data_IF_957142982302
#
_entry.id   IF_957142982302
#
_cell.length_a   1.000
_cell.length_b   1.000
_cell.length_c   1.000
_cell.angle_alpha   90.00
_cell.angle_beta   90.00
_cell.angle_gamma   90.00
#
_symmetry.space_group_name_H-M   'P 1'
#
loop_
_entity.id
_entity.type
_entity.pdbx_description
1 polymer ?
#
# COMPACT_ATOMS: atom_id res chain seq x y z
N UNK A 1 14.29 -1.71 24.93
CA UNK A 1 13.35 -1.41 24.03
C UNK A 1 14.31 -1.23 22.88
N UNK A 2 14.11 -1.75 22.02
CA UNK A 2 14.80 -1.37 20.71
C UNK A 2 13.69 -1.08 19.77
N UNK A 3 13.33 0.05 18.91
CA UNK A 3 12.45 0.58 18.10
C UNK A 3 13.53 0.23 16.88
N UNK A 4 12.38 -0.63 16.28
CA UNK A 4 12.71 -1.37 15.33
C UNK A 4 12.57 -0.18 14.20
N UNK A 5 13.57 0.10 13.14
CA UNK A 5 13.50 0.82 12.33
C UNK A 5 12.69 0.21 10.98
N UNK A 6 11.29 0.80 10.78
CA UNK A 6 11.19 0.05 9.73
C UNK A 6 11.22 0.44 8.52
N UNK A 7 12.32 -0.26 7.69
CA UNK A 7 12.24 -0.08 6.32
C UNK A 7 11.03 -0.63 5.62
N UNK A 8 10.60 0.18 5.24
CA UNK A 8 9.47 0.25 3.96
C UNK A 8 9.77 -0.67 2.65
N UNK A 9 9.60 -1.89 3.14
CA UNK A 9 9.41 -2.85 2.15
C UNK A 9 8.93 -2.67 0.92
N UNK A 10 9.67 -2.01 -0.24
CA UNK A 10 9.15 -1.35 -1.65
C UNK A 10 8.76 -3.30 -1.90
N UNK A 11 7.39 -2.95 -2.41
CA UNK A 11 6.86 -4.12 -3.06
C UNK A 11 8.00 -4.94 -4.42
N UNK A 12 8.58 -5.58 -4.25
CA UNK A 12 9.85 -6.70 -5.03
C UNK A 12 8.52 -7.25 -6.07
N UNK A 13 7.88 -6.00 -7.43
CA UNK A 13 7.34 -6.80 -8.44
C UNK A 13 8.15 -7.50 -9.18
N UNK A 14 8.21 -9.12 -9.17
CA UNK A 14 9.17 -10.04 -10.16
C UNK A 14 7.95 -9.55 -11.57
N UNK A 15 8.91 -8.88 -12.30
CA UNK A 15 8.23 -8.52 -13.59
C UNK A 15 8.98 -10.12 -14.47
N UNK A 16 7.92 -11.28 -14.36
CA UNK A 16 8.40 -11.85 -15.29
C UNK A 16 8.22 -11.85 -16.70
N UNK A 17 8.88 -11.00 -17.64
CA UNK A 17 8.80 -10.64 -18.83
C UNK A 17 9.83 -11.32 -19.91
N UNK A 18 9.20 -12.38 -20.52
CA UNK A 18 9.57 -12.59 -22.25
C UNK A 18 8.65 -13.81 -22.30
N UNK A 19 7.74 -13.81 -23.23
CA UNK A 19 7.15 -14.43 -24.59
C UNK A 19 6.42 -14.48 -25.33
N UNK A 20 7.29 -14.10 -26.86
CA UNK A 20 6.63 -13.38 -27.78
C UNK A 20 5.30 -13.84 -28.51
N UNK A 21 4.98 -12.90 -29.10
CA UNK A 21 3.74 -13.17 -29.96
C UNK A 21 3.58 -14.31 -31.25
N UNK A 22 2.41 -14.92 -31.25
CA UNK A 22 1.94 -15.22 -32.44
C UNK A 22 0.28 -15.48 -32.94
N UNK A 23 -0.08 -15.36 -33.72
CA UNK A 23 -1.34 -15.28 -34.10
C UNK A 23 -0.92 -15.62 -35.30
N UNK A 24 -1.37 -17.41 -36.10
CA UNK A 24 -2.32 -17.71 -36.89
C UNK A 24 -3.77 -19.00 -36.30
N UNK A 25 -4.11 -18.88 -36.97
CA UNK A 25 -5.48 -19.97 -37.37
C UNK A 25 -5.30 -21.08 -37.66
N UNK A 26 -5.76 -22.05 -37.42
CA UNK A 26 -6.36 -23.49 -38.28
C UNK A 26 -5.89 -24.94 -37.21
N UNK A 27 -6.90 -25.59 -37.33
CA UNK A 27 -7.61 -26.92 -37.33
C UNK A 27 -6.85 -28.44 -36.97
N UNK A 28 -7.39 -28.73 -36.37
CA UNK A 28 -7.78 -30.19 -35.75
C UNK A 28 -6.56 -31.16 -35.45
N UNK A 29 -6.68 -32.04 -34.30
CA UNK A 29 -6.13 -33.31 -34.36
C UNK A 29 -5.40 -34.38 -34.03
N UNK A 30 -4.56 -34.57 -32.84
CA UNK A 30 -4.29 -36.07 -32.48
C UNK A 30 -2.53 -36.09 -32.25
N UNK A 31 -2.46 -36.71 -31.27
CA UNK A 31 -1.22 -37.95 -30.92
C UNK A 31 0.25 -37.50 -31.75
N UNK A 32 0.95 -37.67 -30.88
CA UNK A 32 1.83 -39.09 -30.10
C UNK A 32 3.16 -38.21 -29.37
N UNK A 33 3.25 -39.48 -28.50
CA UNK A 33 4.32 -39.21 -27.75
C UNK A 33 6.05 -39.83 -27.93
N UNK A 34 6.78 -39.34 -28.19
CA UNK A 34 8.27 -40.28 -27.83
C UNK A 34 9.23 -39.27 -28.00
N UNK A 35 9.92 -38.80 -26.77
CA UNK A 35 11.66 -39.27 -26.99
C UNK A 35 12.45 -39.17 -27.54
N UNK A 36 13.76 -37.80 -27.58
CA UNK A 36 15.30 -38.77 -27.52
C UNK A 36 16.08 -37.21 -27.04
N UNK A 37 16.85 -37.51 -25.75
CA UNK A 37 17.63 -37.08 -25.60
C UNK A 37 18.77 -37.02 -26.26
N UNK A 38 19.89 -35.86 -26.28
CA UNK A 38 21.18 -35.40 -26.38
C UNK A 38 22.30 -34.39 -25.31
N UNK A 39 22.49 -34.95 -24.63
CA UNK A 39 23.80 -34.00 -23.52
C UNK A 39 24.67 -33.44 -24.39
N UNK A 40 25.69 -32.26 -24.01
CA UNK A 40 26.57 -32.00 -24.38
C UNK A 40 27.09 -30.57 -23.47
N UNK A 41 27.57 -30.49 -22.38
CA UNK A 41 28.86 -30.74 -21.96
C UNK A 41 29.94 -29.60 -22.78
N UNK A 42 31.02 -29.00 -21.28
CA UNK A 42 31.77 -27.94 -21.42
C UNK A 42 31.70 -26.68 -21.03
N UNK A 43 32.53 -25.19 -20.53
CA UNK A 43 33.64 -25.72 -19.91
C UNK A 43 33.85 -24.85 -19.07
N UNK A 44 34.03 -24.29 -17.99
CA UNK A 44 35.04 -23.06 -17.26
C UNK A 44 36.10 -22.12 -18.25
N UNK A 45 35.85 -21.05 -17.89
CA UNK A 45 37.17 -20.31 -18.22
C UNK A 45 37.41 -18.53 -17.32
N UNK A 46 37.64 -18.37 -16.15
CA UNK A 46 37.92 -17.06 -15.86
C UNK A 46 39.17 -16.55 -16.29
N UNK A 47 38.75 -15.46 -16.92
CA UNK A 47 39.78 -14.23 -16.76
C UNK A 47 40.19 -12.51 -16.68
N UNK A 48 41.03 -12.50 -15.47
CA UNK A 48 41.04 -11.01 -13.99
C UNK A 48 41.69 -10.73 -15.21
N UNK A 49 41.20 -8.92 -15.38
CA UNK A 49 42.63 -8.00 -15.62
C UNK A 49 42.09 -6.51 -15.25
N UNK A 50 42.98 -6.19 -13.90
CA UNK A 50 42.80 -4.49 -14.12
C UNK A 50 42.83 -4.16 -15.32
N UNK A 51 42.65 -2.61 -15.14
CA UNK A 51 42.65 -1.29 -15.45
C UNK A 51 42.75 0.21 -15.19
N UNK A 52 43.15 1.07 -15.41
CA UNK A 52 43.35 2.46 -14.43
C UNK A 52 42.00 3.18 -15.07
N UNK A 53 41.54 4.06 -14.25
CA UNK A 53 41.09 5.85 -14.20
C UNK A 53 41.24 6.73 -15.56
N UNK A 54 39.70 6.93 -15.64
CA UNK A 54 39.30 8.14 -16.05
C UNK A 54 38.51 9.13 -15.47
N UNK A 55 39.26 9.82 -14.95
CA UNK A 55 38.91 11.39 -14.36
C UNK A 55 37.46 11.96 -15.12
N UNK A 56 36.64 11.91 -15.47
CA UNK A 56 35.73 13.19 -16.35
C UNK A 56 35.21 14.01 -15.53
N UNK A 57 35.76 14.97 -15.30
CA UNK A 57 34.93 16.17 -15.08
C UNK A 57 33.96 16.45 -15.91
N UNK A 58 32.58 16.15 -15.75
CA UNK A 58 31.66 16.19 -16.04
C UNK A 58 31.14 17.20 -15.66
N UNK A 59 30.62 18.69 -16.32
CA UNK A 59 29.80 19.39 -15.64
C UNK A 59 28.34 18.95 -15.88
N UNK A 60 27.73 18.52 -14.75
CA UNK A 60 26.41 17.56 -14.64
C UNK A 60 25.29 18.94 -15.00
N UNK A 61 24.02 18.68 -15.49
CA UNK A 61 23.15 19.47 -15.39
C UNK A 61 22.43 19.08 -14.53
N UNK A 62 21.93 19.76 -13.20
CA UNK A 62 21.95 19.07 -11.69
C UNK A 62 20.58 18.49 -12.00
N UNK A 63 20.42 17.08 -11.61
CA UNK A 63 19.60 15.86 -11.86
C UNK A 63 18.66 16.01 -10.84
N UNK A 64 18.35 17.12 -10.12
CA UNK A 64 17.91 17.93 -9.07
C UNK A 64 16.83 18.85 -9.68
N UNK A 65 17.10 19.26 -10.75
CA UNK A 65 15.64 20.64 -10.87
C UNK A 65 16.43 21.52 -10.75
N UNK A 66 15.33 22.61 -10.85
CA UNK A 66 15.40 24.23 -10.69
C UNK A 66 15.82 24.59 -8.95
N UNK A 67 16.77 24.71 -8.36
CA UNK A 67 17.14 25.38 -7.18
C UNK A 67 16.19 26.77 -6.72
N UNK A 68 15.31 26.34 -5.64
CA UNK A 68 14.63 27.01 -5.24
C UNK A 68 15.09 27.90 -3.85
N UNK A 69 14.90 29.17 -3.69
CA UNK A 69 15.17 29.86 -2.68
C UNK A 69 14.19 30.53 -1.96
N UNK A 70 14.01 30.13 -0.24
CA UNK A 70 13.39 30.55 0.41
C UNK A 70 13.15 31.77 0.35
N UNK A 71 12.18 32.47 0.68
CA UNK A 71 11.94 33.99 0.95
C UNK A 71 12.53 34.55 2.49
N UNK A 72 12.54 35.40 3.01
CA UNK A 72 12.68 36.02 4.31
C UNK A 72 11.63 35.34 5.54
N UNK A 73 10.73 34.45 5.37
CA UNK A 73 9.90 33.86 6.01
C UNK A 73 9.85 32.46 5.78
N UNK A 74 10.84 31.85 5.29
CA UNK A 74 11.43 30.74 4.57
C UNK A 74 10.03 29.79 4.02
N UNK A 75 9.14 30.68 3.20
CA UNK A 75 8.00 30.39 1.94
C UNK A 75 9.07 29.82 0.95
N UNK A 76 9.02 28.79 0.27
CA UNK A 76 9.16 28.13 -0.78
C UNK A 76 8.15 27.94 -2.36
N UNK A 77 8.58 28.98 -3.19
CA UNK A 77 7.48 28.66 -4.24
C UNK A 77 8.68 27.49 -5.29
N UNK A 78 7.12 26.79 -6.20
CA UNK A 78 7.41 26.69 -7.66
C UNK A 78 6.99 27.20 -9.04
N UNK A 79 6.09 28.35 -8.23
CA UNK A 79 5.33 29.14 -8.95
C UNK A 79 3.87 28.93 -9.02
N UNK A 80 3.80 27.62 -8.69
CA UNK A 80 2.16 26.32 -8.66
C UNK A 80 1.29 26.75 -7.08
N UNK A 81 2.66 25.95 -5.73
CA UNK A 81 1.96 25.68 -5.28
C UNK A 81 3.24 26.42 -4.27
N UNK A 82 3.20 26.90 -2.95
CA UNK A 82 4.30 27.14 -1.93
C UNK A 82 3.93 26.18 -0.27
N UNK A 83 5.20 26.05 0.07
CA UNK A 83 5.16 25.56 1.18
C UNK A 83 6.19 26.30 2.35
N UNK A 84 6.09 26.33 3.71
CA UNK A 84 6.47 27.04 4.48
C UNK A 84 7.55 26.29 5.42
N UNK A 85 9.19 26.36 5.18
CA UNK A 85 9.94 26.26 6.35
C UNK A 85 10.34 26.77 7.45
N UNK A 86 9.75 25.81 8.91
CA UNK A 86 10.27 26.55 9.76
C UNK A 86 11.75 27.10 10.22
N UNK A 87 11.56 28.33 10.68
CA UNK A 87 12.86 29.24 10.88
C UNK A 87 14.09 28.36 11.29
N UNK A 88 13.85 27.57 12.47
CA UNK A 88 14.49 26.55 12.88
C UNK A 88 15.76 26.05 11.68
N UNK A 89 15.07 25.72 10.88
CA UNK A 89 15.58 24.97 9.57
C UNK A 89 16.23 25.49 8.65
N UNK A 90 16.66 26.70 8.76
CA UNK A 90 17.20 27.52 7.57
C UNK A 90 18.77 27.39 7.88
N UNK A 91 19.22 27.07 5.99
CA UNK A 91 20.28 26.50 6.10
C UNK A 91 20.71 25.24 6.46
N UNK A 92 19.88 24.63 6.63
CA UNK A 92 20.04 23.26 7.00
C UNK A 92 19.79 22.23 6.05
N UNK A 93 18.54 22.69 4.90
CA UNK A 93 18.05 22.04 3.93
C UNK A 93 18.22 22.47 2.40
N UNK A 94 17.87 21.95 1.61
CA UNK A 94 18.46 22.77 0.10
C UNK A 94 16.49 22.51 -0.58
N UNK A 95 16.46 23.08 -1.89
CA UNK A 95 15.05 22.82 -1.82
C UNK A 95 15.09 23.09 -3.35
N UNK A 96 14.64 22.07 -4.39
CA UNK A 96 14.21 22.07 -5.51
C UNK A 96 12.73 22.02 -6.10
N UNK A 97 13.10 22.53 -7.76
CA UNK A 97 11.74 22.30 -8.23
C UNK A 97 11.89 21.00 -9.74
N UNK A 98 11.41 20.25 -9.62
CA UNK A 98 11.49 19.04 -10.39
C UNK A 98 10.34 18.68 -10.70
N UNK A 99 10.32 18.40 -12.50
CA UNK A 99 8.27 18.29 -12.53
C UNK A 99 7.02 18.96 -11.82
N UNK A 100 7.84 20.29 -11.45
CA UNK A 100 6.72 20.73 -10.24
C UNK A 100 6.02 20.21 -9.24
N UNK A 101 7.63 19.99 -8.48
CA UNK A 101 7.59 19.28 -7.05
C UNK A 101 8.13 20.05 -6.53
N UNK A 102 8.10 20.58 -5.20
CA UNK A 102 9.14 21.44 -4.15
C UNK A 102 9.61 20.21 -3.39
N UNK A 103 10.64 20.01 -3.72
CA UNK A 103 11.88 18.53 -3.36
C UNK A 103 12.65 19.41 -2.52
N UNK A 104 12.25 18.34 -0.98
CA UNK A 104 13.31 19.06 0.54
C UNK A 104 14.36 17.96 0.78
N UNK A 105 15.57 18.32 0.85
CA UNK A 105 16.79 17.81 0.63
C UNK A 105 17.62 18.19 2.58
N UNK A 106 17.62 16.90 3.13
CA UNK A 106 18.91 17.58 4.03
C UNK A 106 20.44 17.94 3.08
N UNK A 107 20.77 18.82 3.75
CA UNK A 107 21.79 19.50 2.92
C UNK A 107 23.07 19.15 3.13
N UNK A 108 23.53 18.49 4.23
CA UNK A 108 24.52 18.01 4.75
C UNK A 108 24.85 16.35 4.04
N UNK A 109 23.94 15.65 3.75
CA UNK A 109 23.68 14.39 3.80
C UNK A 109 24.33 14.89 2.24
N UNK A 110 23.75 15.63 1.08
CA UNK A 110 23.48 15.70 0.19
C UNK A 110 25.01 16.09 -0.44
N UNK A 111 25.58 17.25 0.55
CA UNK A 111 26.96 17.68 0.42
C UNK A 111 27.96 16.43 0.28
N UNK A 112 27.82 15.25 1.49
CA UNK A 112 28.15 14.22 1.62
C UNK A 112 28.66 12.98 0.39
N UNK A 113 27.68 13.77 -0.72
CA UNK A 113 27.74 12.57 -1.79
C UNK A 113 26.27 11.67 -1.64
N UNK A 114 25.24 11.80 -0.77
CA UNK A 114 24.15 10.48 -0.43
C UNK A 114 23.00 11.84 -1.28
N UNK A 115 22.27 11.23 -1.74
CA UNK A 115 21.02 11.49 -2.56
C UNK A 115 20.18 12.34 -1.11
N UNK A 116 20.05 12.41 -0.09
CA UNK A 116 19.56 13.35 0.90
C UNK A 116 18.58 13.78 1.13
N UNK A 117 17.97 13.40 0.44
CA UNK A 117 16.41 13.70 -0.45
C UNK A 117 15.26 13.25 1.29
N UNK A 118 14.54 14.19 1.64
CA UNK A 118 13.37 14.19 2.90
C UNK A 118 12.32 13.96 2.26
N UNK A 119 11.48 14.73 1.46
CA UNK A 119 10.49 14.35 1.47
C UNK A 119 9.92 15.63 0.26
N UNK A 120 9.07 15.42 -0.66
CA UNK A 120 8.24 16.12 -1.65
C UNK A 120 7.02 16.72 -1.62
N UNK A 121 6.75 17.70 -2.13
CA UNK A 121 5.32 18.13 -2.20
C UNK A 121 5.02 18.31 -3.48
N UNK A 122 4.15 17.56 -4.17
CA UNK A 122 3.54 17.91 -5.85
C UNK A 122 1.57 18.10 -5.50
N UNK A 123 1.88 18.69 -6.65
CA UNK A 123 0.19 18.66 -7.25
C UNK A 123 -0.15 18.00 -8.22
N UNK A 124 -0.75 16.87 -8.60
CA UNK A 124 -1.68 16.27 -9.23
C UNK A 124 -2.91 16.31 -9.70
N UNK A 125 -3.19 15.90 -10.94
CA UNK A 125 -4.74 16.22 -11.46
C UNK A 125 -5.31 14.62 -11.56
N UNK A 126 -4.33 14.02 -11.35
CA UNK A 126 -4.80 12.49 -11.67
C UNK A 126 -4.67 11.56 -10.51
N UNK A 127 -5.77 10.33 -10.19
CA UNK A 127 -5.55 9.67 -8.92
C UNK A 127 -4.82 8.78 -8.84
N UNK A 128 -4.29 7.57 -10.21
CA UNK A 128 -3.03 7.06 -10.45
C UNK A 128 -1.57 7.62 -10.10
N UNK A 129 -1.31 8.79 -9.35
CA UNK A 129 -0.41 9.59 -8.98
C UNK A 129 0.45 9.33 -7.26
N UNK A 130 -1.01 9.11 -6.31
CA UNK A 130 -0.96 8.49 -5.29
C UNK A 130 -0.42 6.57 -5.40
N UNK A 131 -0.17 6.52 -4.05
CA UNK A 131 0.54 5.22 -4.04
C UNK A 131 1.76 5.25 -4.17
N UNK A 132 2.18 3.76 -3.27
CA UNK A 132 3.48 3.34 -3.44
C UNK A 132 4.22 4.31 -2.15
N UNK A 133 5.88 5.62 -2.90
CA UNK A 133 6.03 6.62 -2.05
C UNK A 133 5.73 7.71 -1.87
N UNK A 134 4.34 7.89 -2.49
CA UNK A 134 3.14 8.85 -2.83
C UNK A 134 2.40 9.17 -1.68
N UNK A 135 1.58 10.13 -0.82
CA UNK A 135 0.36 10.05 0.28
C UNK A 135 -0.27 11.18 -0.11
N UNK A 136 -1.85 11.21 -0.32
CA UNK A 136 -2.32 12.03 -0.24
C UNK A 136 -2.55 12.48 0.82
N UNK A 137 -2.35 14.19 1.27
CA UNK A 137 -2.96 14.81 2.19
C UNK A 137 -4.05 16.12 2.67
N UNK A 138 -4.53 16.23 0.97
CA UNK A 138 -5.61 17.28 0.91
C UNK A 138 -5.58 17.26 -0.58
N UNK A 139 -6.59 18.19 -1.07
CA UNK A 139 -6.80 18.98 -2.31
C UNK A 139 -6.79 20.48 -2.57
N UNK A 140 -6.11 20.90 -3.49
CA UNK A 140 -6.50 22.48 -4.04
C UNK A 140 -7.45 22.80 -5.46
N UNK A 141 -7.91 23.67 -4.60
CA UNK A 141 -9.05 24.04 -5.80
C UNK A 141 -8.67 25.14 -6.15
N UNK A 142 -8.66 24.91 -7.91
CA UNK A 142 -7.94 26.70 -8.29
C UNK A 142 -9.02 27.67 -8.87
N UNK A 143 -8.71 28.68 -9.17
CA UNK A 143 -9.64 29.54 -9.53
C UNK A 143 -10.86 29.38 -10.62
N UNK A 144 -9.88 28.37 -11.53
CA UNK A 144 -11.27 28.01 -12.43
C UNK A 144 -11.82 26.85 -11.70
N UNK A 145 -11.89 26.59 -10.73
CA UNK A 145 -12.21 25.31 -10.46
C UNK A 145 -11.48 23.66 -10.53
N UNK A 146 -10.33 23.89 -11.34
CA UNK A 146 -9.69 22.73 -10.99
C UNK A 146 -8.92 22.26 -10.16
N UNK A 147 -9.21 20.82 -10.25
CA UNK A 147 -9.24 20.05 -8.20
C UNK A 147 -7.23 19.23 -8.56
N UNK A 148 -6.86 19.33 -7.73
CA UNK A 148 -5.43 18.78 -7.90
C UNK A 148 -5.16 18.07 -6.29
N UNK A 149 -5.06 16.70 -6.30
CA UNK A 149 -4.46 16.34 -5.11
C UNK A 149 -3.01 16.35 -4.58
N UNK A 150 -3.05 17.30 -3.55
CA UNK A 150 -2.23 17.40 -2.79
C UNK A 150 -1.27 15.94 -2.28
N UNK A 151 0.30 15.86 -2.81
CA UNK A 151 0.82 14.64 -2.08
C UNK A 151 2.19 14.89 -1.08
N UNK A 152 2.50 14.08 -0.63
CA UNK A 152 4.23 14.28 -0.24
C UNK A 152 4.29 12.92 -0.71
N UNK A 153 5.65 12.98 -1.25
CA UNK A 153 6.92 11.78 -1.43
C UNK A 153 7.66 12.00 -0.56
N UNK A 154 8.07 10.56 -0.75
CA UNK A 154 8.95 10.07 0.34
C UNK A 154 10.14 9.18 0.02
N UNK A 155 11.81 9.19 0.38
CA UNK A 155 12.41 8.56 0.02
C UNK A 155 12.25 6.85 0.34
N UNK A 156 12.40 6.33 -1.24
CA UNK A 156 12.44 4.35 -0.83
C UNK A 156 13.62 4.10 -0.49
N UNK A 157 14.87 4.27 -0.39
CA UNK A 157 15.79 3.96 0.12
C UNK A 157 16.54 4.97 1.21
N UNK A 158 18.03 4.71 1.34
CA UNK A 158 18.81 5.48 2.80
C UNK A 158 19.17 6.41 2.26
N UNK A 159 19.00 7.97 2.76
CA UNK A 159 19.46 9.11 1.89
C UNK A 159 20.58 9.57 2.59
N UNK A 160 21.71 9.03 3.54
CA UNK A 160 22.22 9.69 4.57
C UNK A 160 23.27 8.16 4.41
N UNK A 161 24.29 8.80 5.44
CA UNK A 161 25.97 8.08 5.05
C UNK A 161 25.46 6.81 5.78
N UNK A 162 24.85 5.83 5.48
CA UNK A 162 25.13 4.41 6.39
C UNK A 162 25.96 3.47 6.49
N UNK A 163 27.09 4.21 5.90
CA UNK A 163 28.81 3.25 6.08
C UNK A 163 29.53 4.38 8.03
N UNK A 164 28.97 5.10 7.77
CA UNK A 164 29.19 6.38 9.36
C UNK A 164 28.32 5.95 10.01
N UNK A 165 26.83 5.69 9.69
CA UNK A 165 26.24 5.53 10.73
C UNK A 165 25.05 4.85 10.72
N UNK A 166 24.43 4.09 11.79
CA UNK A 166 23.13 2.86 11.07
C UNK A 166 22.02 4.06 11.39
N UNK A 167 22.36 4.82 12.34
CA UNK A 167 21.08 6.04 12.89
C UNK A 167 20.80 7.34 11.42
N UNK A 168 19.81 7.29 11.60
CA UNK A 168 19.63 9.08 10.85
C UNK A 168 20.18 9.97 11.47
N UNK A 169 20.64 10.36 10.72
CA UNK A 169 21.58 11.94 11.32
C UNK A 169 20.09 13.02 11.93
N UNK A 170 21.17 13.93 12.46
CA UNK A 170 19.87 14.71 13.46
C UNK A 170 19.16 15.73 12.38
N UNK A 171 19.66 16.38 12.04
CA UNK A 171 19.57 17.30 10.55
C UNK A 171 17.99 16.75 10.17
N UNK A 172 18.39 15.56 9.09
CA UNK A 172 17.23 15.08 8.65
C UNK A 172 16.10 14.51 9.40
N UNK A 173 16.31 14.31 10.74
CA UNK A 173 15.74 13.37 11.47
C UNK A 173 14.53 14.88 11.99
N UNK A 174 15.09 15.56 12.18
CA UNK A 174 14.69 16.76 12.70
C UNK A 174 13.57 17.45 11.65
N UNK A 175 14.07 17.40 10.46
CA UNK A 175 12.95 18.25 9.38
C UNK A 175 11.90 16.48 8.67
N UNK A 176 12.75 15.38 8.97
CA UNK A 176 11.70 14.03 8.81
C UNK A 176 10.39 14.26 9.48
N UNK A 177 10.25 14.12 11.06
CA UNK A 177 9.80 14.14 12.16
C UNK A 177 8.47 15.51 12.01
N UNK A 178 8.69 16.19 10.88
CA UNK A 178 7.89 17.32 10.70
C UNK A 178 7.25 17.73 9.36
N UNK A 179 7.76 16.55 8.35
CA UNK A 179 7.20 16.38 7.02
C UNK A 179 5.86 17.14 6.74
N UNK A 180 4.79 16.11 7.56
CA UNK A 180 3.40 17.00 7.25
C UNK A 180 3.02 17.75 7.74
N UNK A 181 3.20 17.80 9.09
CA UNK A 181 3.30 19.67 9.33
C UNK A 181 3.83 20.58 8.27
N UNK A 182 4.71 20.24 7.97
CA UNK A 182 5.23 21.53 6.94
C UNK A 182 4.57 21.29 5.65
N UNK A 183 4.35 20.03 5.12
CA UNK A 183 3.20 20.08 3.37
C UNK A 183 1.68 20.56 3.95
N UNK A 184 1.49 20.98 5.49
CA UNK A 184 0.47 20.94 5.56
C UNK A 184 0.08 22.72 5.42
N UNK A 185 1.35 23.37 5.60
CA UNK A 185 1.14 24.89 4.94
C UNK A 185 1.09 25.13 3.55
N UNK A 186 1.09 23.98 2.48
CA UNK A 186 0.72 24.26 1.52
C UNK A 186 -0.66 25.82 0.80
N UNK A 187 -0.29 26.49 0.08
CA UNK A 187 -1.23 27.14 -0.31
C UNK A 187 -0.37 27.43 -1.80
N UNK A 188 -2.09 27.98 -2.63
CA UNK A 188 -1.74 28.36 -4.03
C UNK A 188 -0.76 29.42 -4.67
N UNK A 189 -0.19 29.74 -5.26
CA UNK A 189 1.05 30.76 -5.66
C UNK A 189 -0.37 31.76 -6.43
N UNK A 190 -1.24 31.20 -7.10
CA UNK A 190 -1.88 31.86 -7.89
C UNK A 190 -3.91 32.03 -7.14
N UNK A 191 -3.62 31.85 -5.47
CA UNK A 191 -4.95 32.41 -4.80
C UNK A 191 -6.34 31.16 -5.00
N UNK A 192 -5.73 30.06 -5.25
CA UNK A 192 -6.59 28.97 -5.04
C UNK A 192 -6.90 28.53 -3.67
N UNK A 193 -7.50 27.32 -3.31
CA UNK A 193 -8.01 27.50 -1.59
C UNK A 193 -7.33 25.73 -1.44
N UNK A 194 -6.87 25.63 -0.40
CA UNK A 194 -5.96 24.36 -0.23
C UNK A 194 -6.94 23.66 0.70
N UNK A 195 -7.50 22.78 0.89
CA UNK A 195 -8.28 22.02 2.17
C UNK A 195 -7.20 21.17 2.90
N UNK A 196 -6.81 20.86 4.11
CA UNK A 196 -5.94 19.62 4.73
C UNK A 196 -6.75 18.58 4.62
N UNK A 197 -6.62 17.50 4.13
CA UNK A 197 -7.83 16.12 4.45
C UNK A 197 -8.32 16.20 3.43
N UNK A 198 -8.85 16.90 2.70
CA UNK A 198 -9.72 16.95 1.78
C UNK A 198 -9.66 15.55 0.72
N UNK A 199 -10.67 14.78 0.94
CA UNK A 199 -10.78 13.09 -0.28
C UNK A 199 -9.85 12.25 0.15
N UNK A 200 -9.28 12.20 1.21
CA UNK A 200 -8.59 11.28 2.33
C UNK A 200 -9.91 10.36 3.19
N UNK A 201 -10.61 11.11 3.79
CA UNK A 201 -11.48 10.53 5.26
C UNK A 201 -12.57 9.96 4.31
N UNK A 202 -12.82 8.38 4.91
CA UNK A 202 -13.53 7.40 4.10
C UNK A 202 -15.24 7.99 4.65
N UNK A 203 -15.84 8.62 6.02
CA UNK A 203 -17.46 9.34 5.78
C UNK A 203 -17.34 9.91 4.85
N UNK A 204 -16.34 11.04 4.26
CA UNK A 204 -16.69 11.77 3.45
C UNK A 204 -17.10 10.91 1.57
N UNK A 205 -16.22 10.00 1.46
CA UNK A 205 -16.24 8.82 0.34
C UNK A 205 -17.60 8.24 0.30
N UNK A 206 -17.36 7.43 1.57
CA UNK A 206 -18.57 6.14 1.66
C UNK A 206 -19.66 6.61 2.28
N UNK A 207 -20.33 7.76 2.83
CA UNK A 207 -21.08 8.09 3.70
C UNK A 207 -22.70 7.78 3.17
N UNK A 208 -22.66 7.82 1.22
CA UNK A 208 -23.91 7.36 1.20
C UNK A 208 -23.67 6.35 0.54
N UNK A 209 -22.50 5.41 0.18
CA UNK A 209 -22.76 3.53 0.30
C UNK A 209 -22.88 3.09 1.50
N UNK A 210 -22.90 3.67 2.67
CA UNK A 210 -22.97 3.35 3.81
C UNK A 210 -24.63 3.20 4.52
N UNK A 211 -24.98 4.19 3.89
CA UNK A 211 -26.75 3.98 3.94
C UNK A 211 -27.58 2.97 3.42
N UNK A 212 -26.91 2.68 1.97
CA UNK A 212 -27.60 1.74 1.01
C UNK A 212 -27.19 0.50 1.68
N UNK A 213 -26.14 0.23 2.07
CA UNK A 213 -25.65 -1.37 2.18
C UNK A 213 -25.94 -1.06 3.80
N UNK A 214 -26.50 -0.59 4.59
CA UNK A 214 -27.42 -0.64 5.81
C UNK A 214 -28.52 -1.15 5.85
N UNK A 215 -29.13 -0.24 4.60
CA UNK A 215 -30.59 -0.28 4.25
C UNK A 215 -30.71 -1.82 3.51
N UNK A 216 -30.05 -2.93 2.51
CA UNK A 216 -29.89 -3.87 2.50
C UNK A 216 -29.60 -4.87 3.32
N UNK A 217 -29.07 -4.86 3.94
CA UNK A 217 -28.44 -5.61 5.13
C UNK A 217 -29.82 -5.74 6.22
N UNK A 218 -30.28 -4.46 6.35
CA UNK A 218 -31.93 -4.64 7.02
C UNK A 218 -33.04 -5.36 6.71
N UNK A 219 -32.74 -5.48 5.03
CA UNK A 219 -34.19 -5.70 4.30
C UNK A 219 -33.86 -6.63 3.54
N UNK A 220 -32.87 -7.87 4.06
CA UNK A 220 -32.41 -8.94 2.95
C UNK A 220 -33.50 -9.81 3.49
N UNK A 221 -33.88 -10.67 2.82
CA UNK A 221 -35.12 -11.52 2.66
C UNK A 221 -33.83 -13.43 2.35
N UNK A 222 -33.00 -12.99 2.32
CA UNK A 222 -32.02 -14.10 1.74
C UNK A 222 -31.01 -13.72 1.72
N UNK A 223 -29.75 -14.62 1.47
CA UNK A 223 -28.16 -14.18 1.24
C UNK A 223 -28.27 -13.65 0.05
N UNK A 224 -28.99 -14.15 -1.36
CA UNK A 224 -29.19 -14.19 -2.25
C UNK A 224 -29.12 -13.03 -2.83
N UNK A 225 -30.20 -12.20 -2.00
CA UNK A 225 -30.19 -10.79 -2.21
C UNK A 225 -29.29 -9.99 -1.88
N UNK A 226 -28.24 -10.45 -0.62
CA UNK A 226 -27.61 -9.75 -0.55
C UNK A 226 -26.00 -10.40 -1.67
N UNK A 227 -25.61 -11.28 -2.28
CA UNK A 227 -24.86 -11.67 -2.94
C UNK A 227 -25.14 -10.69 -4.52
N UNK A 228 -26.48 -10.43 -4.32
CA UNK A 228 -26.63 -9.94 -5.90
C UNK A 228 -26.48 -8.27 -6.23
N UNK A 229 -25.96 -7.89 -4.66
CA UNK A 229 -25.34 -6.79 -4.66
C UNK A 229 -24.08 -6.81 -4.14
N UNK A 230 -23.43 -7.18 -4.49
CA UNK A 230 -21.98 -7.53 -4.12
C UNK A 230 -22.03 -7.46 -2.45
N UNK A 231 -22.29 -7.94 -1.57
CA UNK A 231 -22.45 -8.49 -0.44
C UNK A 231 -22.23 -9.31 0.36
N UNK A 232 -21.64 -9.85 1.37
CA UNK A 232 -21.53 -10.87 2.11
C UNK A 232 -22.88 -11.41 2.43
N UNK A 233 -23.16 -12.97 1.76
CA UNK A 233 -23.87 -13.19 2.38
C UNK A 233 -24.04 -13.83 3.92
N UNK A 234 -22.76 -13.46 4.82
CA UNK A 234 -22.76 -13.73 5.99
C UNK A 234 -23.62 -12.81 6.96
N UNK A 235 -23.73 -11.57 6.42
CA UNK A 235 -25.05 -10.80 7.12
C UNK A 235 -25.88 -11.00 7.34
N UNK A 236 -26.97 -11.81 5.98
CA UNK A 236 -27.96 -12.70 6.30
C UNK A 236 -28.00 -13.70 7.02
N UNK A 237 -26.75 -14.50 6.82
CA UNK A 237 -26.63 -15.85 7.81
C UNK A 237 -26.87 -15.69 9.41
N UNK A 238 -25.99 -14.83 9.97
CA UNK A 238 -25.63 -14.46 11.14
C UNK A 238 -27.46 -14.60 11.80
N UNK A 239 -28.55 -13.82 11.27
CA UNK A 239 -29.94 -13.83 11.09
C UNK A 239 -30.46 -15.20 12.01
N UNK A 240 -29.72 -16.51 11.20
CA UNK A 240 -30.19 -17.77 11.08
C UNK A 240 -29.73 -18.56 12.24
N UNK A 241 -30.52 -19.42 12.22
CA UNK A 241 -30.10 -20.68 13.45
C UNK A 241 -30.19 -20.20 15.02
N UNK A 242 -29.51 -21.40 15.87
CA UNK A 242 -29.81 -21.32 17.04
C UNK A 242 -28.93 -19.88 18.46
N UNK A 243 -27.49 -19.58 17.65
CA UNK A 243 -26.88 -18.46 18.07
C UNK A 243 -26.77 -16.97 16.85
N UNK A 244 -28.60 -16.98 16.62
CA UNK A 244 -28.98 -15.69 15.49
C UNK A 244 -28.70 -14.57 16.25
N UNK A 245 -27.80 -13.22 15.61
CA UNK A 245 -27.66 -12.25 15.75
C UNK A 245 -28.48 -11.47 15.13
N UNK A 246 -28.47 -10.04 15.95
CA UNK A 246 -28.72 -8.61 14.81
C UNK A 246 -27.48 -8.26 14.20
N UNK A 247 -27.50 -7.76 13.12
CA UNK A 247 -26.58 -7.45 12.30
C UNK A 247 -26.33 -6.06 12.37
N UNK A 248 -27.20 -5.12 12.69
CA UNK A 248 -27.43 -3.85 13.24
C UNK A 248 -26.62 -4.14 14.51
N UNK A 249 -26.35 -4.92 15.45
CA UNK A 249 -25.61 -4.76 16.66
C UNK A 249 -24.28 -5.74 16.25
N UNK A 250 -24.37 -6.39 15.29
CA UNK A 250 -22.86 -7.31 15.68
C UNK A 250 -21.79 -7.00 14.33
N UNK A 251 -22.63 -6.32 13.35
CA UNK A 251 -22.14 -5.85 12.51
C UNK A 251 -21.49 -4.60 12.36
N UNK A 252 -20.52 -3.98 12.00
CA UNK A 252 -19.90 -2.34 12.37
C UNK A 252 -19.26 -2.28 10.84
N UNK A 253 -18.68 -1.01 10.51
CA UNK A 253 -18.28 0.11 9.61
C UNK A 253 -16.90 0.27 10.19
N UNK A 254 -15.41 0.15 9.41
CA UNK A 254 -14.24 1.06 10.38
C UNK A 254 -13.43 1.76 8.74
N UNK A 255 -12.98 2.77 8.58
CA UNK A 255 -12.01 3.63 7.89
C UNK A 255 -10.76 3.68 8.26
N UNK A 256 -9.67 2.79 7.14
CA UNK A 256 -8.66 2.78 7.27
C UNK A 256 -8.45 2.90 5.88
N UNK A 257 -6.73 3.99 5.86
CA UNK A 257 -5.87 3.88 5.20
C UNK A 257 -4.75 2.93 5.33
N UNK A 258 -5.16 1.62 4.42
CA UNK A 258 -3.97 0.66 4.90
C UNK A 258 -3.57 0.30 3.50
N UNK A 259 -3.57 0.82 2.37
CA UNK A 259 -2.91 1.06 1.51
C UNK A 259 -1.78 1.88 1.64
N UNK A 260 -1.88 2.72 2.37
CA UNK A 260 -0.62 3.48 2.69
C UNK A 260 -0.87 5.22 1.80
N UNK A 261 -2.10 4.77 0.83
CA UNK A 261 -1.96 5.91 -0.35
C UNK A 261 -2.26 7.51 0.36
N UNK A 262 -3.33 7.60 1.38
CA UNK A 262 -3.24 8.44 2.29
C UNK A 262 -4.80 8.59 1.73
N UNK A 263 -5.75 7.93 1.66
CA UNK A 263 -7.39 7.86 1.27
C UNK A 263 -7.74 6.38 2.04
N UNK A 264 -8.49 6.92 2.84
CA UNK A 264 -9.01 5.71 3.80
C UNK A 264 -9.94 4.83 2.99
N UNK A 265 -9.86 3.37 2.94
CA UNK A 265 -10.81 1.96 2.56
C UNK A 265 -11.73 2.06 3.43
N UNK A 266 -12.99 1.44 2.78
CA UNK A 266 -13.77 1.21 4.07
C UNK A 266 -14.07 -0.33 4.09
N UNK A 267 -14.27 -0.95 5.56
CA UNK A 267 -14.14 -2.31 5.91
C UNK A 267 -15.53 -2.40 6.45
N UNK A 268 -16.13 -3.69 5.96
CA UNK A 268 -17.27 -4.08 6.58
C UNK A 268 -17.38 -4.96 7.65
N UNK A 269 -17.38 -5.70 8.89
CA UNK A 269 -16.93 -6.92 9.70
C UNK A 269 -17.59 -7.14 10.62
N UNK A 270 -17.29 -7.99 11.96
CA UNK A 270 -17.99 -8.34 12.97
C UNK A 270 -17.24 -7.28 13.78
N UNK A 271 -18.45 -6.89 14.71
CA UNK A 271 -17.39 -6.20 16.08
C UNK A 271 -16.87 -6.60 17.04
N UNK A 272 -16.78 -7.96 16.69
CA UNK A 272 -16.25 -8.92 18.50
C UNK A 272 -14.99 -8.89 17.80
N UNK A 273 -15.01 -9.79 16.75
CA UNK A 273 -14.11 -10.68 16.24
C UNK A 273 -13.11 -10.26 15.42
N UNK A 274 -13.72 -9.28 15.01
CA UNK A 274 -12.88 -8.18 13.98
C UNK A 274 -12.66 -8.76 12.39
N UNK A 275 -13.33 -9.75 12.52
CA UNK A 275 -13.55 -10.22 11.22
C UNK A 275 -13.58 -9.37 10.08
N UNK A 276 -13.76 -9.45 8.73
CA UNK A 276 -13.90 -8.29 7.52
C UNK A 276 -14.30 -9.21 6.51
N UNK A 277 -15.75 -8.22 6.24
CA UNK A 277 -16.65 -9.34 5.49
C UNK A 277 -17.30 -8.88 3.73
N UNK A 278 -16.51 -7.21 3.99
CA UNK A 278 -16.57 -6.63 2.58
C UNK A 278 -15.65 -5.46 2.66
N UNK A 279 -14.78 -5.02 2.29
CA UNK A 279 -13.63 -4.01 1.69
C UNK A 279 -14.31 -3.19 0.50
N UNK A 280 -14.12 -2.23 0.58
CA UNK A 280 -14.11 -1.44 -0.42
C UNK A 280 -13.10 -0.11 -0.55
N UNK A 281 -12.94 0.39 -1.78
CA UNK A 281 -12.00 1.16 -2.04
C UNK A 281 -12.48 2.32 -2.77
N UNK A 282 -11.16 3.38 -2.80
CA UNK A 282 -11.88 4.42 -3.27
C UNK A 282 -10.81 4.21 -4.48
N UNK A 283 -11.70 4.28 -5.89
CA UNK A 283 -11.36 4.24 -7.19
C UNK A 283 -12.02 5.62 -7.86
N UNK A 284 -10.77 6.44 -8.43
CA UNK A 284 -11.26 7.60 -9.26
C UNK A 284 -11.85 8.54 -8.24
N UNK A 285 -11.81 8.36 -7.00
CA UNK A 285 -12.28 9.03 -5.75
C UNK A 285 -14.16 8.82 -5.41
N UNK A 286 -14.29 7.68 -6.20
CA UNK A 286 -15.92 6.69 -5.97
C UNK A 286 -15.60 5.54 -5.38
N UNK A 287 -16.73 5.07 -4.36
CA UNK A 287 -16.69 3.96 -3.83
C UNK A 287 -16.49 2.82 -4.96
N UNK A 288 -15.36 2.06 -5.26
CA UNK A 288 -15.18 0.78 -5.17
C UNK A 288 -15.17 -0.87 -4.86
N UNK A 289 -15.93 -1.59 -4.74
CA UNK A 289 -15.99 -3.04 -4.32
C UNK A 289 -14.73 -3.65 -4.55
N UNK A 290 -14.11 -4.07 -3.54
CA UNK A 290 -12.73 -4.94 -4.05
C UNK A 290 -13.08 -6.35 -3.58
N UNK A 291 -13.77 -7.07 -2.62
CA UNK A 291 -13.66 -8.10 -2.26
C UNK A 291 -14.91 -8.60 -1.07
N UNK A 292 -15.90 -9.57 -1.08
CA UNK A 292 -16.85 -10.21 0.00
C UNK A 292 -16.13 -11.63 0.42
N UNK A 293 -15.82 -11.42 1.62
CA UNK A 293 -15.50 -12.84 2.61
C UNK A 293 -17.32 -13.83 2.59
N UNK A 294 -16.63 -14.85 3.28
CA UNK A 294 -18.07 -15.68 4.09
C UNK A 294 -17.14 -15.96 5.33
N UNK A 295 -18.04 -17.03 5.78
CA UNK A 295 -18.04 -17.51 7.53
C UNK A 295 -16.57 -18.08 7.10
N UNK A 296 -16.24 -19.05 5.83
CA UNK A 296 -14.83 -19.86 6.51
C UNK A 296 -13.70 -18.74 5.53
N UNK A 297 -13.91 -18.08 4.85
CA UNK A 297 -13.18 -17.12 4.19
C UNK A 297 -12.84 -15.61 4.68
N UNK A 298 -12.31 -15.38 5.95
CA UNK A 298 -12.72 -13.89 6.31
C UNK A 298 -11.35 -12.44 5.94
N UNK A 299 -11.34 -12.01 6.25
CA UNK A 299 -10.20 -10.95 6.13
C UNK A 299 -10.13 -10.17 7.54
N UNK A 300 -8.68 -10.15 7.46
CA UNK A 300 -8.35 -8.85 8.77
C UNK A 300 -6.98 -8.10 8.67
N UNK A 301 -7.27 -7.07 8.48
CA UNK A 301 -5.75 -6.09 8.01
C UNK A 301 -4.64 -5.41 9.43
N UNK A 302 -3.64 -5.69 9.48
CA UNK A 302 -2.57 -5.63 10.07
C UNK A 302 -1.98 -4.55 9.65
N UNK A 303 -1.69 -3.51 10.11
CA UNK A 303 -0.78 -2.44 9.44
C UNK A 303 -1.30 -2.46 8.00
N UNK A 304 -0.41 -2.45 6.95
CA UNK A 304 -0.31 -2.37 5.67
C UNK A 304 -0.87 -3.67 4.75
N UNK A 305 -0.93 -4.93 5.53
CA UNK A 305 -1.37 -6.02 5.38
C UNK A 305 -2.60 -6.34 5.40
N UNK A 306 -3.50 -7.01 4.46
CA UNK A 306 -4.64 -7.34 4.15
C UNK A 306 -4.60 -9.51 4.55
N UNK A 307 -5.25 -9.80 5.67
CA UNK A 307 -4.92 -11.21 5.46
C UNK A 307 -6.11 -11.81 5.82
N UNK A 308 -5.92 -12.91 4.50
CA UNK A 308 -7.24 -13.57 4.40
C UNK A 308 -7.07 -15.55 4.98
N UNK A 309 -8.28 -15.53 5.67
CA UNK A 309 -8.00 -16.66 6.90
C UNK A 309 -9.36 -17.40 5.99
N UNK A 310 -8.28 -18.91 5.35
CA UNK A 310 -9.07 -19.49 4.43
C UNK A 310 -9.38 -21.00 5.11
N UNK A 311 -10.27 -21.63 5.35
CA UNK A 311 -10.60 -22.87 5.78
C UNK A 311 -11.27 -23.33 5.04
N UNK A 312 -10.08 -24.46 4.35
CA UNK A 312 -10.77 -25.38 3.32
C UNK A 312 -11.60 -27.29 3.55
N UNK A 313 -11.03 -26.92 4.66
CA UNK A 313 -11.47 -28.37 5.21
C UNK A 313 -11.40 -28.80 6.93
N UNK A 314 -11.93 -29.81 7.26
CA UNK A 314 -11.56 -29.84 8.89
C UNK A 314 -10.03 -30.36 8.87
N UNK A 315 -9.52 -29.60 9.75
CA UNK A 315 -8.27 -29.15 10.05
C UNK A 315 -7.20 -28.99 9.18
N UNK A 316 -7.68 -27.85 8.16
CA UNK A 316 -6.73 -27.31 7.35
C UNK A 316 -6.88 -25.93 7.07
N UNK A 317 -6.33 -25.27 7.39
CA UNK A 317 -5.97 -23.89 7.68
C UNK A 317 -4.84 -22.81 6.72
N UNK A 318 -5.90 -22.68 5.62
CA UNK A 318 -4.50 -20.96 4.60
C UNK A 318 -4.95 -19.71 5.39
N UNK A 319 -4.00 -18.84 5.56
CA UNK A 319 -3.56 -17.67 5.64
C UNK A 319 -3.04 -16.99 4.67
N UNK A 320 -3.32 -15.77 4.02
CA UNK A 320 -2.85 -15.75 2.26
C UNK A 320 -2.89 -14.11 2.29
N UNK A 321 -1.78 -13.30 2.28
CA UNK A 321 -1.29 -12.13 2.56
C UNK A 321 -1.66 -11.69 1.56
N UNK A 322 -2.08 -9.89 0.97
CA UNK A 322 -2.24 -9.32 0.52
C UNK A 322 -1.98 -7.94 0.41
N UNK A 323 -1.36 -7.10 -0.46
CA UNK A 323 -1.79 -5.12 -0.78
C UNK A 323 -2.76 -5.20 -1.54
N UNK A 324 -3.41 -4.48 -1.12
CA UNK A 324 -4.38 -3.65 -2.02
C UNK A 324 -3.62 -2.75 -2.87
N UNK A 325 -3.46 -2.57 -4.15
CA UNK A 325 -2.93 -1.76 -5.08
C UNK A 325 -3.84 -0.03 -4.58
N UNK A 326 -3.26 0.81 -4.99
CA UNK A 326 -3.75 2.12 -4.86
C UNK A 326 -4.31 2.56 -6.01
N UNK A 327 -5.68 3.21 -5.81
CA UNK A 327 -6.66 3.94 -6.43
C UNK A 327 -6.83 2.59 -7.53
N UNK A 328 -7.15 1.19 -7.19
CA UNK A 328 -7.63 0.03 -7.66
C UNK A 328 -8.35 -0.93 -6.86
N UNK A 329 -9.46 -1.76 -7.19
CA UNK A 329 -9.66 -3.15 -6.98
C UNK A 329 -8.88 -4.16 -6.67
N UNK A 330 -7.76 -4.20 -7.25
CA UNK A 330 -6.81 -5.52 -7.64
C UNK A 330 -6.17 -5.49 -5.98
N UNK A 331 -6.26 -6.77 -5.50
CA UNK A 331 -5.23 -7.63 -4.79
C UNK A 331 -3.76 -8.07 -5.08
N UNK A 332 -2.91 -7.37 -4.47
CA UNK A 332 -1.12 -8.14 -5.04
C UNK A 332 -0.73 -9.10 -4.03
N UNK A 333 -1.02 -10.60 -4.45
CA UNK A 333 -0.40 -11.21 -3.58
C UNK A 333 0.72 -11.27 -2.96
N UNK A 334 1.29 -11.67 -1.56
CA UNK A 334 2.54 -11.40 -0.82
C UNK A 334 3.06 -12.83 -1.07
N UNK A 335 2.39 -13.67 -0.01
CA UNK A 335 2.27 -15.06 0.08
C UNK A 335 0.97 -15.35 1.08
N UNK A 336 1.36 -16.94 1.57
CA UNK A 336 0.17 -17.78 2.10
C UNK A 336 1.32 -18.73 2.62
N UNK A 337 0.83 -18.90 4.27
CA UNK A 337 1.14 -19.88 4.68
C UNK A 337 -0.35 -20.87 4.79
N UNK A 338 0.27 -21.95 5.11
CA UNK A 338 -1.02 -23.63 5.56
C UNK A 338 -0.74 -24.10 6.91
N UNK A 339 -1.47 -24.42 7.46
CA UNK A 339 -1.47 -25.57 8.26
C UNK A 339 -2.65 -26.77 7.81
N UNK A 340 -1.90 -27.75 7.91
CA UNK A 340 -2.74 -29.00 7.38
C UNK A 340 -2.38 -30.29 8.54
N UNK A 341 -3.50 -30.53 9.16
CA UNK A 341 -3.26 -31.31 10.38
C UNK A 341 -4.09 -32.86 9.89
N UNK A 342 -4.61 -32.95 8.60
CA UNK A 342 -4.95 -34.63 8.17
C UNK A 342 -4.04 -35.36 8.33
N UNK A 343 -4.77 -36.63 8.28
CA UNK A 343 -3.79 -38.16 8.33
C UNK A 343 -3.89 -38.17 6.93
N UNK A 344 -2.26 -38.07 6.67
CA UNK A 344 -1.58 -38.11 5.31
C UNK A 344 -1.54 -36.93 4.40
N UNK A 345 -1.38 -35.73 5.42
CA UNK A 345 -0.50 -34.68 4.34
C UNK A 345 0.96 -34.68 4.39
N UNK A 346 1.35 -34.67 3.32
CA UNK A 346 3.00 -34.46 3.48
C UNK A 346 3.92 -33.59 4.14
N UNK A 347 3.06 -32.07 4.37
CA UNK A 347 3.55 -31.53 5.22
C UNK A 347 2.56 -30.79 6.33
N UNK A 348 3.01 -30.80 7.73
CA UNK A 348 2.05 -30.03 8.21
C UNK A 348 1.93 -28.71 8.04
N UNK A 349 3.33 -27.83 7.92
CA UNK A 349 3.37 -26.71 7.78
C UNK A 349 3.79 -26.07 7.19
N UNK A 350 3.45 -25.37 5.66
CA UNK A 350 3.74 -25.00 4.45
C UNK A 350 3.38 -23.46 4.10
N UNK A 351 4.56 -23.03 3.00
CA UNK A 351 4.63 -21.45 2.59
C UNK A 351 3.86 -21.89 0.83
N UNK A 352 3.49 -21.04 0.43
CA UNK A 352 4.07 -20.73 -1.46
C UNK A 352 3.82 -19.05 -1.01
N UNK A 353 4.48 -18.36 -2.46
CA UNK A 353 4.92 -17.42 -2.71
C UNK A 353 3.94 -16.86 -4.27
N UNK A 354 3.21 -18.04 -4.45
CA UNK A 354 2.14 -18.20 -5.94
C UNK A 354 0.84 -18.23 -5.71
N UNK A 355 0.11 -17.91 -4.41
CA UNK A 355 -0.87 -17.84 -4.07
C UNK A 355 -1.63 -19.61 -4.77
N UNK A 356 -0.61 -20.29 -3.49
CA UNK A 356 -1.03 -21.72 -3.42
C UNK A 356 -0.64 -22.95 -4.39
N UNK A 357 -0.29 -22.65 -5.50
CA UNK A 357 0.08 -23.05 -6.77
C UNK A 357 1.04 -24.16 -6.59
N UNK A 358 2.66 -23.46 -5.62
CA UNK A 358 3.65 -24.51 -5.14
C UNK A 358 3.95 -24.42 -3.90
N UNK A 359 3.72 -25.49 -2.96
CA UNK A 359 3.79 -25.54 -1.38
C UNK A 359 4.91 -26.10 -1.45
N UNK A 360 5.94 -25.28 -0.07
CA UNK A 360 7.25 -25.59 0.64
C UNK A 360 7.18 -25.53 1.82
N UNK A 361 8.10 -26.67 2.60
CA UNK A 361 7.34 -27.37 3.91
C UNK A 361 8.05 -26.20 4.70
N UNK A 362 7.66 -25.93 5.69
CA UNK A 362 8.08 -25.14 7.14
C UNK A 362 8.45 -26.01 8.35
N UNK A 363 9.15 -25.52 8.98
CA UNK A 363 9.23 -25.93 10.10
C UNK A 363 8.13 -25.33 11.58
N UNK A 364 7.51 -25.59 12.58
CA UNK A 364 6.50 -25.11 13.15
C UNK A 364 7.25 -23.65 13.68
N UNK A 365 8.69 -23.55 14.18
CA UNK A 365 9.35 -21.98 14.47
C UNK A 365 8.99 -21.00 13.27
N UNK A 366 9.55 -21.85 11.81
CA UNK A 366 9.09 -20.77 11.26
C UNK A 366 7.97 -20.44 10.74
N UNK A 367 6.64 -21.32 10.75
CA UNK A 367 5.29 -20.98 10.59
C UNK A 367 5.14 -20.21 11.86
N UNK A 368 5.24 -20.06 12.88
CA UNK A 368 4.73 -19.43 13.96
C UNK A 368 5.29 -17.61 13.81
N UNK A 369 6.68 -17.78 13.37
CA UNK A 369 7.44 -16.78 12.87
C UNK A 369 7.01 -15.75 12.00
N UNK A 370 6.06 -16.47 10.92
CA UNK A 370 5.18 -16.13 9.47
C UNK A 370 4.60 -15.15 10.25
N UNK A 371 3.54 -16.14 10.83
CA UNK A 371 2.29 -15.60 11.24
C UNK A 371 2.52 -14.72 12.40
N UNK A 372 3.32 -14.57 13.06
CA UNK A 372 3.83 -13.29 13.70
C UNK A 372 4.04 -12.26 13.39
N UNK A 373 4.75 -12.31 11.95
CA UNK A 373 5.10 -11.28 11.22
C UNK A 373 3.99 -10.41 10.41
N UNK A 374 2.94 -11.40 10.04
CA UNK A 374 1.91 -10.82 9.51
C UNK A 374 1.00 -10.53 10.65
N UNK A 375 0.53 -10.72 12.21
CA UNK A 375 -0.26 -10.41 12.84
C UNK A 375 -0.10 -9.25 13.72
N UNK A 376 2.00 -8.90 13.65
CA UNK A 376 2.65 -8.00 14.78
C UNK A 376 2.76 -6.65 13.59
N UNK A 377 2.34 -6.25 12.63
CA UNK A 377 2.32 -5.06 11.89
C UNK A 377 1.61 -4.37 12.60
N UNK A 378 2.45 -3.31 13.28
CA UNK A 378 1.70 -1.97 14.10
C UNK A 378 1.01 -1.09 13.00
N UNK A 379 -0.04 -0.35 13.20
CA UNK A 379 -0.50 0.61 12.72
C UNK A 379 -0.57 1.72 13.95
N UNK A 380 -0.82 2.43 13.35
CA UNK A 380 -0.80 3.91 14.03
C UNK A 380 -2.01 4.45 15.21
N UNK A 381 -2.99 3.54 13.99
CA UNK A 381 -4.43 3.56 14.51
C UNK A 381 -4.59 1.98 14.02
N UNK A 382 -5.08 1.66 15.21
CA UNK A 382 -6.34 0.52 15.41
C UNK A 382 -7.83 0.08 15.28
N UNK A 383 -7.84 -0.87 13.98
CA UNK A 383 -9.22 -1.15 13.07
C UNK A 383 -10.34 -1.14 14.30
N UNK A 384 -11.05 0.11 14.80
CA UNK A 384 -12.04 0.15 15.19
C UNK A 384 -13.72 0.34 14.44
N UNK A 385 -14.48 -0.70 14.80
CA UNK A 385 -15.72 -0.82 14.09
C UNK A 385 -16.85 0.12 14.84
N UNK A 386 -17.72 0.64 13.85
CA UNK A 386 -18.79 1.47 14.64
C UNK A 386 -20.11 0.70 14.06
N UNK A 387 -21.26 0.00 15.30
CA UNK A 387 -21.19 -0.91 14.84
C UNK A 387 -22.99 -0.13 13.90
N UNK A 388 -23.59 -1.36 13.11
CA UNK A 388 -24.14 -0.38 11.61
C UNK A 388 -25.49 0.49 12.29
N UNK A 389 -26.36 -0.17 13.27
CA UNK A 389 -27.35 0.24 14.25
C UNK A 389 -26.67 1.76 14.95
N UNK A 390 -25.50 2.20 15.09
CA UNK A 390 -25.21 3.30 15.59
C UNK A 390 -25.24 4.34 14.57
N UNK A 391 -25.44 4.38 13.45
CA UNK A 391 -25.13 5.04 12.22
C UNK A 391 -26.37 5.72 11.74
N UNK A 392 -26.06 6.98 11.41
CA UNK A 392 -27.77 7.95 11.45
C UNK A 392 -27.86 8.19 9.97
#
# INVERSE_FOLDING_TARGET
MKRMLVAVLGCVVVLAGCGSSNTADNAEAQSTAENVETMTSLETGAVDETDEVSTESAGGESSLGEELTPDDNGVISNGFITITMPSEYKGTYLAYNYENDINIYDKASNEAGYGGFIFGVSAADDYAKYGGMRTKIGELTEKDGKLYHILISYPSEVQWDYTKSEEMPESYKAINDKVREIASTVTSADGGTYVDGAGTKGEDIYGALVKDIKGKIENAKDAGELEAENLSAVYYAMTQGDEAKDPMESIGISYADFNLDGVDEMLIGDVESKEIYDIFASVDGEPAHVISGSWRDYYKVYGPVLAEYTHEGADVGVISTYSLLPNSTELSSQYSIKIDETEGAENKWSVSYDDGDNWEALTEEDYKQRLSNIEDFTSDKPITFTKLGDIK
#
